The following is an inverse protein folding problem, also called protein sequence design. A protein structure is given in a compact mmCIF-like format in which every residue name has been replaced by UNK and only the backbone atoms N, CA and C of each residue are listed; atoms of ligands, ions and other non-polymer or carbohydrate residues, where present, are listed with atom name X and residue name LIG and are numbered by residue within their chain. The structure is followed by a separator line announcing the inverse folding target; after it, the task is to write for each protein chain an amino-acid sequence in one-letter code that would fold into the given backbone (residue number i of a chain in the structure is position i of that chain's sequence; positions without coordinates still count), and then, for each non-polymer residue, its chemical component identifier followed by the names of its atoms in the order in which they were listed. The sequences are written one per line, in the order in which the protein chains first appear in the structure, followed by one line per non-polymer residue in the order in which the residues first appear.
data_IF_662969808890
#
_entry.id   IF_662969808890
#
_cell.length_a   1.000
_cell.length_b   1.000
_cell.length_c   1.000
_cell.angle_alpha   90.00
_cell.angle_beta   90.00
_cell.angle_gamma   90.00
#
_symmetry.space_group_name_H-M   'P 1'
#
loop_
_entity.id
_entity.type
_entity.pdbx_description
1 polymer ?
#
# COMPACT_ATOMS: atom_id res chain seq x y z
N UNK A 1 -9.50 2.06 -11.35
CA UNK A 1 -9.81 3.08 -10.92
C UNK A 1 -9.01 2.94 -9.52
N UNK A 2 -8.00 4.23 -9.58
CA UNK A 2 -7.32 3.83 -7.80
C UNK A 2 -8.24 4.40 -6.69
N UNK A 3 -7.67 3.86 -5.62
CA UNK A 3 -8.61 3.64 -4.26
C UNK A 3 -7.68 4.56 -3.46
N UNK A 4 -8.29 4.42 -2.26
CA UNK A 4 -7.16 5.38 -1.16
C UNK A 4 -8.14 5.12 0.34
N UNK A 5 -7.17 4.11 0.89
CA UNK A 5 -7.45 4.04 2.12
C UNK A 5 -6.85 5.05 3.26
N UNK A 6 -7.30 5.17 4.57
CA UNK A 6 -7.17 5.60 5.58
C UNK A 6 -6.64 4.71 6.87
N UNK A 7 -6.17 5.11 7.79
CA UNK A 7 -6.42 4.77 9.16
C UNK A 7 -7.29 4.95 10.21
N UNK A 8 -8.21 4.17 10.63
CA UNK A 8 -9.41 5.16 12.02
C UNK A 8 -8.64 5.92 12.67
N UNK A 9 -7.80 6.11 13.16
CA UNK A 9 -6.95 7.26 13.79
C UNK A 9 -7.03 8.62 13.13
N UNK A 10 -7.81 8.69 11.60
CA UNK A 10 -7.74 10.36 11.10
C UNK A 10 -9.20 11.03 11.31
N UNK A 11 -9.26 11.75 11.18
CA UNK A 11 -10.54 12.45 11.68
C UNK A 11 -11.82 12.78 10.78
N UNK A 12 -13.03 12.23 11.22
CA UNK A 12 -13.92 12.07 10.53
C UNK A 12 -14.61 12.39 9.34
N UNK A 13 -13.79 13.68 8.65
CA UNK A 13 -14.02 14.33 7.33
C UNK A 13 -13.14 13.76 6.35
N UNK A 14 -11.86 13.24 7.17
CA UNK A 14 -11.17 12.44 6.17
C UNK A 14 -11.61 10.99 5.77
N UNK A 15 -11.98 10.58 6.67
CA UNK A 15 -12.53 9.04 6.83
C UNK A 15 -13.87 8.81 5.91
N UNK A 16 -14.71 9.79 5.60
CA UNK A 16 -16.28 9.81 4.85
C UNK A 16 -15.81 10.49 3.60
N UNK A 17 -14.21 10.55 3.09
CA UNK A 17 -13.69 10.60 1.62
C UNK A 17 -13.15 9.18 1.47
N UNK A 18 -12.35 8.62 2.16
CA UNK A 18 -11.15 7.66 1.82
C UNK A 18 -12.64 6.08 1.37
N UNK A 19 -12.13 5.60 0.20
CA UNK A 19 -12.64 4.18 -0.32
C UNK A 19 -12.59 3.01 0.77
N UNK A 20 -11.66 3.13 1.80
CA UNK A 20 -11.83 2.04 2.69
C UNK A 20 -10.84 2.54 3.87
N UNK A 21 -10.99 1.82 4.74
CA UNK A 21 -10.85 2.65 6.63
C UNK A 21 -10.20 1.16 6.85
N UNK A 22 -8.74 1.29 7.28
CA UNK A 22 -7.98 0.38 8.01
C UNK A 22 -7.70 0.80 9.47
N UNK A 23 -8.36 -0.39 10.13
CA UNK A 23 -8.33 -0.65 11.62
C UNK A 23 -7.55 -1.39 12.50
N UNK A 24 -7.02 -1.42 13.21
CA UNK A 24 -5.89 -2.29 13.96
C UNK A 24 -6.51 -3.42 14.54
N UNK A 25 -6.43 -4.54 14.45
CA UNK A 25 -7.45 -5.90 15.09
C UNK A 25 -7.69 -5.22 16.81
N UNK A 26 -6.71 -4.47 17.57
CA UNK A 26 -6.72 -4.20 19.07
C UNK A 26 -7.82 -3.03 19.34
N UNK A 27 -8.27 -2.48 17.82
CA UNK A 27 -9.09 -1.51 18.02
C UNK A 27 -10.58 -2.09 17.11
N UNK A 28 -10.66 -3.23 17.26
CA UNK A 28 -11.57 -3.67 16.48
C UNK A 28 -13.21 -3.08 16.40
N UNK A 29 -13.49 -3.24 17.80
CA UNK A 29 -14.51 -2.12 18.37
C UNK A 29 -15.24 -1.06 17.85
N UNK A 30 -14.12 -0.24 17.37
CA UNK A 30 -14.50 1.26 16.72
C UNK A 30 -15.29 0.82 15.57
N UNK A 31 -15.27 -0.61 14.98
CA UNK A 31 -15.91 -0.70 13.10
C UNK A 31 -17.73 -0.72 13.50
N UNK A 32 -18.22 -0.45 14.86
CA UNK A 32 -19.29 -1.29 15.11
C UNK A 32 -20.31 0.18 14.58
N UNK A 33 -19.76 1.00 14.74
CA UNK A 33 -20.81 1.93 13.81
C UNK A 33 -20.58 2.35 12.85
N UNK A 34 -19.28 2.00 12.07
CA UNK A 34 -18.95 2.46 10.52
C UNK A 34 -19.57 2.04 9.29
N UNK A 35 -20.76 1.04 9.77
CA UNK A 35 -21.64 0.90 8.43
C UNK A 35 -22.68 1.69 8.47
N UNK A 36 -22.78 2.68 9.66
CA UNK A 36 -23.89 3.91 9.09
C UNK A 36 -23.10 4.85 9.24
N UNK A 37 -21.53 5.51 9.78
CA UNK A 37 -21.02 6.55 9.43
C UNK A 37 -20.24 6.82 8.18
N UNK A 38 -20.16 5.65 7.53
CA UNK A 38 -19.06 5.52 6.56
C UNK A 38 -19.61 4.03 5.64
N UNK A 39 -20.86 5.00 5.18
CA UNK A 39 -21.28 3.69 4.26
C UNK A 39 -20.88 2.86 3.07
N UNK A 40 -20.35 4.18 2.28
CA UNK A 40 -19.67 3.75 1.27
C UNK A 40 -17.90 3.60 1.11
N UNK A 41 -17.44 3.26 2.34
CA UNK A 41 -16.06 2.81 2.88
C UNK A 41 -16.09 1.12 3.00
N UNK A 42 -15.00 0.70 2.30
CA UNK A 42 -14.71 -0.81 2.49
C UNK A 42 -14.03 -0.43 4.31
N UNK A 43 -14.32 -1.47 4.64
CA UNK A 43 -13.16 -1.65 5.96
C UNK A 43 -11.98 -3.11 6.09
N UNK A 44 -10.54 -2.54 6.14
CA UNK A 44 -9.86 -3.55 7.11
C UNK A 44 -9.67 -3.75 8.01
N UNK A 45 -9.52 -4.90 8.44
CA UNK A 45 -8.73 -4.97 9.77
C UNK A 45 -7.65 -5.55 9.73
N UNK A 46 -6.46 -4.83 10.39
CA UNK A 46 -4.70 -5.30 9.99
C UNK A 46 -4.41 -6.26 11.70
N UNK A 47 -4.50 -7.36 11.11
CA UNK A 47 -4.14 -8.04 12.31
C UNK A 47 -2.38 -8.29 13.17
N UNK A 48 -1.81 -7.73 14.03
CA UNK A 48 -0.76 -7.72 13.99
C UNK A 48 -0.22 -8.82 15.21
N UNK A 49 -1.34 -9.46 15.27
CA UNK A 49 -1.05 -10.99 16.49
C UNK A 49 -0.28 -12.00 15.57
N UNK A 50 0.40 -12.87 16.48
CA UNK A 50 1.23 -13.76 15.79
C UNK A 50 0.43 -14.88 15.70
N UNK A 51 -0.74 -15.25 16.39
CA UNK A 51 -1.27 -16.56 16.56
C UNK A 51 -2.24 -16.83 16.37
N UNK A 52 -3.35 -17.50 15.24
CA UNK A 52 -4.27 -17.38 15.19
C UNK A 52 -5.36 -17.77 16.35
N UNK A 53 -4.58 -18.16 17.36
CA UNK A 53 -5.23 -18.20 18.64
C UNK A 53 -5.72 -16.64 19.38
N UNK A 54 -5.06 -15.84 18.47
CA UNK A 54 -4.94 -14.52 19.28
C UNK A 54 -6.29 -13.46 18.79
N UNK A 55 -6.72 -14.61 17.87
CA UNK A 55 -7.69 -13.68 16.67
C UNK A 55 -9.18 -14.27 16.91
N UNK A 56 -10.31 -13.68 17.10
CA UNK A 56 -11.64 -14.10 17.38
C UNK A 56 -12.30 -13.90 16.00
N UNK A 57 -12.05 -14.92 15.17
CA UNK A 57 -12.50 -14.93 13.74
C UNK A 57 -13.90 -15.42 13.36
N UNK A 58 -14.50 -15.50 14.50
CA UNK A 58 -15.83 -16.27 14.83
C UNK A 58 -16.59 -14.27 14.73
N UNK A 59 -16.00 -13.82 15.41
CA UNK A 59 -16.25 -12.12 15.50
C UNK A 59 -16.58 -11.70 14.43
N UNK A 60 -15.27 -11.50 13.38
CA UNK A 60 -14.65 -11.32 12.27
C UNK A 60 -15.77 -11.56 11.08
N UNK A 61 -15.85 -13.03 10.99
CA UNK A 61 -17.17 -13.35 10.06
C UNK A 61 -18.47 -12.74 10.64
N UNK A 62 -19.15 -12.90 11.76
CA UNK A 62 -20.79 -12.02 12.05
C UNK A 62 -20.08 -10.48 11.94
N UNK A 63 -18.85 -9.84 11.85
CA UNK A 63 -19.01 -8.58 10.98
C UNK A 63 -19.04 -7.93 9.80
N UNK A 64 -18.49 -9.25 9.27
CA UNK A 64 -18.25 -9.00 7.48
C UNK A 64 -19.49 -8.64 6.31
N UNK A 65 -20.68 -9.23 6.80
CA UNK A 65 -21.54 -9.02 6.24
C UNK A 65 -22.45 -7.60 6.34
N UNK A 66 -21.90 -7.07 7.46
CA UNK A 66 -22.38 -5.39 7.86
C UNK A 66 -21.68 -4.06 6.84
N UNK A 67 -20.72 -4.55 6.13
CA UNK A 67 -19.56 -3.79 5.09
C UNK A 67 -20.37 -3.89 3.50
N UNK A 68 -21.31 -3.46 2.84
CA UNK A 68 -21.81 -3.67 2.26
C UNK A 68 -20.58 -3.39 0.63
N UNK A 69 -19.45 -2.54 0.80
CA UNK A 69 -18.17 -2.11 0.33
C UNK A 69 -17.18 -3.12 0.05
N UNK A 70 -16.80 -4.14 1.41
CA UNK A 70 -15.69 -4.83 1.59
C UNK A 70 -15.68 -4.65 2.86
N UNK A 71 -15.14 -6.19 3.06
CA UNK A 71 -14.22 -6.32 4.60
C UNK A 71 -13.30 -7.14 4.40
N UNK A 72 -12.07 -7.30 4.76
CA UNK A 72 -10.95 -7.52 4.53
C UNK A 72 -10.36 -7.99 5.47
N UNK A 73 -9.11 -8.79 5.67
CA UNK A 73 -8.58 -8.90 7.19
C UNK A 73 -7.15 -9.16 6.42
N UNK A 74 -6.34 -8.15 7.09
CA UNK A 74 -4.74 -8.13 6.58
C UNK A 74 -4.24 -9.25 8.01
N UNK A 75 -3.03 -10.38 7.99
CA UNK A 75 -2.26 -10.69 8.15
C UNK A 75 -0.95 -11.59 8.25
N UNK A 76 -0.20 -10.89 9.61
CA UNK A 76 1.60 -11.21 9.72
C UNK A 76 2.09 -12.38 9.30
N UNK A 77 1.29 -13.52 9.60
CA UNK A 77 1.49 -14.81 9.34
C UNK A 77 0.86 -15.39 8.21
N UNK A 78 1.52 -15.72 7.11
CA UNK A 78 0.47 -16.21 6.21
C UNK A 78 0.15 -17.60 6.24
N UNK A 79 0.09 -18.23 7.29
CA UNK A 79 -0.85 -19.40 7.63
C UNK A 79 -1.96 -19.08 8.19
N UNK A 80 -2.32 -17.88 8.59
CA UNK A 80 -3.24 -17.60 9.04
C UNK A 80 -4.41 -17.39 7.68
N UNK A 81 -3.76 -16.88 6.44
CA UNK A 81 -5.08 -16.79 5.36
C UNK A 81 -5.75 -18.35 5.21
N UNK A 82 -5.41 -19.43 5.05
CA UNK A 82 -6.22 -20.72 5.38
C UNK A 82 -7.01 -20.70 6.30
N UNK A 83 -6.93 -20.07 7.41
CA UNK A 83 -7.82 -19.79 8.55
C UNK A 83 -8.72 -18.96 8.37
N UNK A 84 -8.50 -17.81 7.75
CA UNK A 84 -9.27 -16.70 7.33
C UNK A 84 -10.46 -17.41 6.28
N UNK A 85 -9.47 -17.71 5.38
CA UNK A 85 -10.50 -17.73 4.05
C UNK A 85 -11.78 -19.51 4.87
N UNK A 86 -11.01 -20.35 5.67
CA UNK A 86 -12.48 -20.96 6.36
C UNK A 86 -13.38 -20.43 7.23
N UNK A 87 -13.22 -19.35 7.55
CA UNK A 87 -14.56 -18.58 7.83
C UNK A 87 -15.25 -17.77 6.92
N UNK A 88 -15.14 -17.56 5.86
CA UNK A 88 -15.39 -17.03 4.60
C UNK A 88 -14.93 -15.40 4.46
N UNK A 89 -14.10 -15.59 5.08
CA UNK A 89 -13.31 -14.03 5.17
C UNK A 89 -12.24 -13.66 3.82
N UNK A 90 -12.05 -12.93 3.26
CA UNK A 90 -10.99 -12.32 2.72
C UNK A 90 -9.96 -11.77 3.33
N UNK A 91 -8.64 -12.46 2.80
CA UNK A 91 -7.61 -12.16 3.28
C UNK A 91 -6.13 -11.65 2.53
N UNK A 92 -5.24 -10.91 3.26
CA UNK A 92 -4.21 -10.43 2.30
C UNK A 92 -3.08 -10.61 3.20
N UNK A 93 -2.05 -10.60 3.38
CA UNK A 93 -0.75 -10.90 3.80
C UNK A 93 -0.28 -9.11 4.33
N UNK A 94 0.59 -8.94 5.40
CA UNK A 94 0.92 -7.72 5.94
C UNK A 94 2.36 -7.30 5.64
N UNK A 95 3.09 -8.01 4.33
CA UNK A 95 4.30 -8.04 3.95
C UNK A 95 4.41 -7.74 2.52
N UNK A 96 5.69 -7.31 2.19
CA UNK A 96 5.55 -7.22 0.93
C UNK A 96 6.49 -8.27 0.13
N UNK A 97 5.85 -8.98 -1.31
CA UNK A 97 6.22 -9.73 -1.73
C UNK A 97 7.50 -9.22 -2.71
N UNK A 98 8.08 -10.00 -3.11
CA UNK A 98 9.81 -9.68 -3.67
C UNK A 98 10.11 -10.45 -4.82
N UNK A 99 9.36 -11.36 -5.26
CA UNK A 99 9.38 -12.31 -6.19
C UNK A 99 8.35 -12.45 -6.72
N UNK A 100 8.14 -13.14 -7.95
CA UNK A 100 7.20 -13.60 -8.83
C UNK A 100 6.76 -15.27 -8.37
N UNK A 101 7.58 -15.61 -7.82
CA UNK A 101 7.45 -16.88 -7.51
C UNK A 101 6.21 -16.88 -6.37
N UNK A 102 6.22 -15.56 -5.20
CA UNK A 102 5.53 -15.54 -4.32
C UNK A 102 4.08 -14.89 -4.82
N UNK A 103 4.34 -13.78 -5.91
CA UNK A 103 3.19 -13.52 -6.73
C UNK A 103 2.07 -14.25 -6.91
N UNK A 104 2.62 -15.37 -7.41
CA UNK A 104 2.25 -16.99 -8.30
C UNK A 104 1.84 -17.34 -6.58
N UNK A 105 2.77 -17.35 -5.88
CA UNK A 105 1.67 -18.36 -4.28
C UNK A 105 0.67 -17.68 -4.16
N UNK A 106 0.94 -16.41 -3.79
CA UNK A 106 -0.44 -15.06 -3.42
C UNK A 106 -1.34 -15.65 -4.28
N UNK A 107 -1.38 -15.92 -5.58
CA UNK A 107 -2.64 -15.73 -6.49
C UNK A 107 -3.80 -17.43 -5.85
N UNK A 108 -2.06 -18.02 -6.45
CA UNK A 108 -3.06 -19.65 -5.91
C UNK A 108 -3.96 -19.74 -4.39
N UNK A 109 -2.64 -19.33 -3.48
CA UNK A 109 -3.61 -18.98 -2.12
C UNK A 109 -5.47 -17.99 -2.22
N UNK A 110 -4.95 -17.47 -3.46
CA UNK A 110 -6.51 -16.39 -3.29
C UNK A 110 -6.49 -15.17 -2.54
N UNK A 111 -5.26 -14.81 -2.23
CA UNK A 111 -5.58 -13.43 -1.69
C UNK A 111 -6.22 -12.47 -2.12
N UNK A 112 -6.58 -11.27 -1.10
CA UNK A 112 -7.18 -10.15 -1.49
C UNK A 112 -7.00 -9.18 -2.33
N UNK A 113 -5.77 -8.83 -1.70
CA UNK A 113 -4.31 -7.90 -2.10
C UNK A 113 -3.25 -8.72 -1.76
N UNK A 114 -1.99 -8.05 -2.26
CA UNK A 114 -0.79 -8.14 -2.33
C UNK A 114 -0.30 -6.43 -2.21
N UNK A 115 0.95 -6.96 -0.90
CA UNK A 115 2.09 -5.76 -1.13
C UNK A 115 3.32 -5.98 -2.31
N UNK A 116 3.35 -5.59 -3.11
CA UNK A 116 4.91 -5.32 -3.94
C UNK A 116 5.78 -4.65 -3.60
N UNK A 117 7.14 -5.10 -3.39
CA UNK A 117 8.41 -4.30 -3.50
C UNK A 117 8.39 -3.39 -4.84
N UNK A 118 9.58 -2.47 -4.69
CA UNK A 118 9.56 -1.78 -5.91
C UNK A 118 9.57 -2.15 -7.22
N UNK A 119 10.62 -2.99 -6.94
CA UNK A 119 10.88 -4.33 -8.52
C UNK A 119 9.91 -4.49 -9.41
N UNK A 120 8.93 -5.23 -8.75
CA UNK A 120 7.97 -5.64 -8.72
C UNK A 120 6.85 -4.90 -9.25
N UNK A 121 6.42 -3.73 -8.54
CA UNK A 121 5.25 -2.70 -8.42
C UNK A 121 5.89 -2.10 -10.07
N UNK A 122 6.84 -1.76 -10.29
CA UNK A 122 7.77 -1.00 -11.56
C UNK A 122 7.23 -2.22 -12.98
N UNK A 123 7.05 -3.32 -12.51
CA UNK A 123 6.91 -3.86 -13.55
C UNK A 123 4.98 -4.30 -13.93
N UNK A 124 4.31 -3.28 -13.42
CA UNK A 124 2.87 -3.35 -13.81
C UNK A 124 2.40 -4.22 -14.56
N UNK A 125 2.45 -3.91 -16.15
CA UNK A 125 2.46 -4.66 -17.49
C UNK A 125 1.97 -6.31 -17.18
N UNK A 126 3.35 -6.48 -16.24
CA UNK A 126 3.60 -8.04 -16.06
C UNK A 126 2.24 -8.21 -14.81
N UNK A 127 2.53 -7.51 -13.90
CA UNK A 127 1.68 -7.49 -12.52
C UNK A 127 -0.08 -7.73 -12.82
N UNK A 128 -0.40 -7.04 -14.05
CA UNK A 128 -1.59 -6.85 -14.49
C UNK A 128 -2.05 -8.56 -15.02
N UNK A 129 -1.01 -8.82 -15.24
CA UNK A 129 -1.39 -10.57 -15.83
C UNK A 129 -2.20 -11.78 -14.67
N UNK A 130 -1.58 -10.91 -13.52
CA UNK A 130 -1.68 -12.03 -12.30
C UNK A 130 -3.75 -11.36 -11.79
N UNK A 131 -4.33 -10.56 -12.44
CA UNK A 131 -5.41 -10.00 -11.55
C UNK A 131 -5.72 -10.01 -10.14
N UNK A 132 -4.52 -9.69 -9.17
CA UNK A 132 -4.61 -9.43 -7.86
C UNK A 132 -4.51 -8.30 -8.15
N UNK A 133 -5.73 -7.86 -6.65
CA UNK A 133 -5.47 -6.01 -6.57
C UNK A 133 -3.73 -5.63 -5.45
N UNK A 134 -3.93 -4.56 -6.12
CA UNK A 134 -2.27 -4.38 -5.25
C UNK A 134 -2.72 -2.98 -4.27
N UNK A 135 -1.95 -3.30 -3.33
CA UNK A 135 -2.14 -2.38 -1.92
C UNK A 135 -0.72 -1.45 -2.18
N UNK A 136 -0.74 -0.54 -2.31
CA UNK A 136 0.66 0.36 -2.29
C UNK A 136 0.66 1.64 -1.16
N UNK A 137 1.92 1.84 -0.75
CA UNK A 137 2.41 2.54 0.36
C UNK A 137 3.65 3.79 -0.12
N UNK A 138 3.20 5.04 -0.36
CA UNK A 138 4.56 5.46 -0.70
C UNK A 138 5.64 5.53 0.13
N UNK A 139 6.32 4.78 0.21
CA UNK A 139 7.90 4.25 1.31
C UNK A 139 9.02 4.72 0.59
N UNK A 140 9.98 5.33 1.22
CA UNK A 140 11.15 5.23 0.95
C UNK A 140 11.75 4.11 2.05
N UNK A 141 12.25 3.16 1.17
CA UNK A 141 13.09 2.14 1.92
C UNK A 141 14.32 2.39 2.68
N UNK A 142 14.19 1.36 3.81
CA UNK A 142 15.35 1.89 5.00
C UNK A 142 16.10 2.66 5.14
N UNK A 143 16.15 2.92 6.56
CA UNK A 143 16.92 4.46 7.15
C UNK A 143 18.47 3.25 6.62
N UNK A 144 18.79 2.51 7.01
CA UNK A 144 20.63 1.73 6.69
C UNK A 144 21.12 1.89 5.37
N UNK A 145 19.75 2.57 4.34
CA UNK A 145 20.99 2.79 3.44
C UNK A 145 21.66 4.14 2.86
N UNK A 146 22.84 4.11 2.96
CA UNK A 146 23.46 5.58 2.98
C UNK A 146 23.33 6.51 1.48
N UNK A 147 22.86 5.98 0.55
CA UNK A 147 23.06 6.42 -0.63
C UNK A 147 21.41 6.91 -1.04
N UNK A 148 20.99 8.32 -0.83
CA UNK A 148 19.40 8.49 -1.47
C UNK A 148 18.91 7.88 -2.94
N UNK A 149 19.72 8.24 -4.10
CA UNK A 149 19.35 7.54 -5.21
C UNK A 149 19.31 5.30 -5.03
N UNK A 150 20.03 4.99 -4.11
CA UNK A 150 19.66 3.66 -4.12
C UNK A 150 18.12 3.14 -3.08
N UNK A 151 18.09 4.44 -2.23
CA UNK A 151 16.71 4.68 -1.79
C UNK A 151 15.53 4.81 -2.49
N UNK A 152 15.91 5.74 -3.51
CA UNK A 152 14.63 6.08 -4.38
C UNK A 152 14.52 4.82 -5.14
N UNK A 153 15.49 4.05 -5.42
CA UNK A 153 15.66 2.86 -6.94
C UNK A 153 15.03 1.95 -6.24
N UNK A 154 15.23 1.90 -4.76
CA UNK A 154 14.65 0.44 -4.48
C UNK A 154 12.77 1.00 -3.18
N UNK A 155 12.98 2.26 -2.93
CA UNK A 155 11.39 2.89 -2.78
C UNK A 155 10.21 2.30 -3.91
N UNK A 156 9.19 2.30 -2.78
CA UNK A 156 7.58 2.23 -3.85
C UNK A 156 7.19 4.05 -3.90
N UNK A 157 8.47 4.79 -3.86
CA UNK A 157 7.75 6.54 -4.10
C UNK A 157 7.47 6.44 -5.56
N UNK A 158 6.34 7.56 -5.32
CA UNK A 158 5.57 7.85 -6.66
C UNK A 158 5.43 9.09 -6.40
N UNK A 159 5.19 10.14 -7.90
CA UNK A 159 4.77 11.63 -7.39
C UNK A 159 3.47 11.50 -7.18
N UNK A 160 2.50 12.03 -6.67
CA UNK A 160 1.19 12.23 -7.12
C UNK A 160 0.25 12.31 -8.84
N UNK A 161 1.26 13.30 -9.28
CA UNK A 161 0.91 13.32 -10.48
C UNK A 161 1.07 12.09 -11.31
N UNK A 162 2.06 11.47 -11.06
CA UNK A 162 2.43 9.86 -11.64
C UNK A 162 1.79 8.96 -11.40
N UNK A 163 0.93 9.26 -10.79
CA UNK A 163 0.25 7.89 -9.54
C UNK A 163 -0.72 7.64 -10.93
N UNK A 164 -1.51 8.16 -11.99
CA UNK A 164 -2.45 8.20 -12.70
C UNK A 164 -1.95 6.48 -13.65
N UNK A 165 -0.63 6.87 -14.03
CA UNK A 165 0.49 5.87 -14.67
C UNK A 165 -0.01 4.18 -14.06
N UNK A 166 -0.15 4.30 -13.03
CA UNK A 166 -0.49 2.75 -12.25
C UNK A 166 -2.17 2.49 -12.43
N UNK A 167 -2.83 3.55 -12.44
CA UNK A 167 -4.43 2.80 -12.55
C UNK A 167 -4.56 1.84 -13.60
N UNK A 168 -3.57 1.16 -14.61
CA UNK A 168 -3.85 0.13 -14.76
C UNK A 168 -3.60 -1.36 -14.25
N UNK A 169 -3.32 -1.03 -12.93
CA UNK A 169 -3.11 -2.01 -11.92
C UNK A 169 -4.68 -1.97 -11.18
N UNK A 170 -5.70 -3.22 -11.78
CA UNK A 170 -6.53 -3.38 -11.49
C UNK A 170 -6.72 -3.77 -10.04
N UNK A 171 -7.91 -2.40 -9.35
CA UNK A 171 -7.80 -2.36 -7.71
C UNK A 171 -6.53 -1.71 -6.77
N UNK A 172 -5.90 -0.87 -7.60
CA UNK A 172 -4.58 -0.41 -7.15
C UNK A 172 -5.80 0.40 -5.51
N UNK A 173 -4.90 0.27 -4.44
CA UNK A 173 -5.26 1.05 -2.82
C UNK A 173 -3.66 1.43 -2.72
N UNK A 174 -4.11 2.74 -2.42
CA UNK A 174 -2.99 3.91 -2.33
C UNK A 174 -3.18 4.09 -0.38
N UNK A 175 -2.20 2.97 0.53
CA UNK A 175 -2.57 3.10 1.63
C UNK A 175 -1.45 3.82 1.99
N UNK A 176 -1.68 4.88 3.17
CA UNK A 176 -0.08 5.61 3.67
C UNK A 176 -0.08 4.92 4.75
N UNK A 177 1.64 5.71 4.77
CA UNK A 177 2.00 4.57 6.10
C UNK A 177 1.62 5.38 7.52
N UNK A 178 1.99 4.10 8.14
CA UNK A 178 1.79 4.45 9.81
C UNK A 178 3.18 5.32 10.75
N UNK A 179 2.65 6.40 9.90
CA UNK A 179 3.66 7.62 10.71
C UNK A 179 3.05 8.51 11.83
N UNK A 180 3.72 8.44 12.78
CA UNK A 180 3.68 9.48 13.77
C UNK A 180 2.16 10.27 13.68
N UNK A 181 1.16 9.58 13.54
CA UNK A 181 -0.10 10.07 13.74
C UNK A 181 -1.05 10.84 12.74
N UNK A 182 -2.01 11.21 12.75
CA UNK A 182 -3.59 11.48 11.50
C UNK A 182 -2.94 12.30 10.63
N UNK A 183 -2.19 13.36 11.28
CA UNK A 183 -1.85 14.95 10.42
C UNK A 183 -1.09 14.72 9.24
N UNK A 184 -0.26 13.78 9.51
CA UNK A 184 0.67 13.55 8.17
C UNK A 184 0.00 12.63 7.05
N UNK A 185 -0.52 11.61 7.37
CA UNK A 185 -1.37 10.57 6.85
C UNK A 185 -2.49 11.60 6.02
N UNK A 186 -3.07 12.42 6.63
CA UNK A 186 -4.46 13.27 6.29
C UNK A 186 -3.46 14.58 5.26
N UNK A 187 -2.31 14.61 5.73
CA UNK A 187 -1.95 15.62 4.32
C UNK A 187 -1.39 14.75 2.92
N UNK A 188 -0.76 13.81 3.35
CA UNK A 188 -0.32 12.89 2.46
C UNK A 188 -1.48 12.54 1.08
N UNK A 189 -3.05 11.89 2.16
CA UNK A 189 -4.01 11.54 1.32
C UNK A 189 -4.73 12.51 0.55
N UNK A 190 -4.96 13.94 1.17
CA UNK A 190 -5.08 15.28 0.51
C UNK A 190 -4.02 15.13 -1.06
N UNK A 191 -3.25 15.45 -0.44
CA UNK A 191 -1.84 15.34 -1.79
C UNK A 191 -2.35 14.67 -3.27
N UNK A 192 -2.03 12.96 -2.67
CA UNK A 192 -2.27 12.08 -3.80
C UNK A 192 -3.79 11.70 -4.23
N UNK A 193 -4.90 12.47 -3.50
CA UNK A 193 -5.95 12.71 -3.73
C UNK A 193 -6.56 13.37 -5.15
N UNK A 194 -5.60 15.19 -4.99
CA UNK A 194 -5.53 16.02 -5.69
C UNK A 194 -4.89 15.51 -7.27
N UNK A 195 -3.67 14.74 -6.94
CA UNK A 195 -3.12 14.36 -8.38
C UNK A 195 -2.01 15.52 -8.72
N UNK A 196 -1.80 16.31 -7.73
CA UNK A 196 -1.12 17.40 -7.91
C UNK A 196 0.14 17.89 -6.71
N UNK A 197 0.93 17.89 -7.03
CA UNK A 197 2.11 18.07 -6.08
C UNK A 197 3.24 19.39 -6.59
N UNK A 198 2.54 20.85 -5.80
CA UNK A 198 3.66 22.37 -6.10
C UNK A 198 4.92 22.25 -5.56
N UNK A 199 4.98 21.22 -4.22
CA UNK A 199 5.82 21.80 -2.93
C UNK A 199 7.02 20.88 -3.35
N UNK A 200 7.65 21.03 -2.34
CA UNK A 200 8.89 20.11 -2.01
C UNK A 200 8.43 19.44 -1.39
N UNK A 201 8.67 18.05 -2.26
CA UNK A 201 8.50 16.85 -1.53
C UNK A 201 9.37 16.19 -0.33
N UNK A 202 10.49 17.20 -0.49
CA UNK A 202 11.80 16.88 0.92
C UNK A 202 10.44 17.28 2.49
N UNK A 203 9.44 17.74 1.96
CA UNK A 203 8.85 18.15 3.77
C UNK A 203 8.11 17.16 3.96
N UNK A 204 7.45 16.53 3.28
CA UNK A 204 6.96 15.54 3.63
C UNK A 204 7.59 13.88 3.63
N UNK A 205 8.91 14.23 3.29
CA UNK A 205 9.86 13.23 3.59
C UNK A 205 10.41 13.49 4.55
N UNK A 206 10.39 14.49 5.09
CA UNK A 206 11.17 14.88 6.70
C UNK A 206 9.79 14.52 7.34
N UNK A 207 8.78 15.01 7.83
CA UNK A 207 7.74 14.66 8.43
C UNK A 207 7.61 13.14 8.67
N UNK A 208 7.70 12.48 7.51
CA UNK A 208 7.54 11.02 7.52
C UNK A 208 8.87 10.31 8.04
N UNK A 209 10.02 10.55 7.75
CA UNK A 209 10.76 9.53 7.74
C UNK A 209 12.22 10.30 8.03
N UNK A 210 12.28 11.59 8.66
CA UNK A 210 13.42 12.60 8.79
C UNK A 210 14.53 13.14 7.97
N UNK A 211 13.45 12.61 6.73
CA UNK A 211 14.91 12.63 5.25
C UNK A 211 14.05 13.83 4.59
N UNK A 212 15.22 14.61 4.12
CA UNK A 212 15.11 15.92 3.56
C UNK A 212 15.80 15.53 1.93
N UNK A 213 14.88 15.36 1.43
CA UNK A 213 14.55 15.38 -0.02
C UNK A 213 14.04 16.08 -1.27
N UNK A 214 14.66 17.05 -1.80
CA UNK A 214 14.19 18.31 -2.55
C UNK A 214 13.53 17.50 -3.66
N UNK A 215 12.36 18.58 -3.83
CA UNK A 215 11.97 17.92 -4.86
C UNK A 215 12.09 17.31 -6.39
N UNK A 216 13.27 18.34 -6.53
CA UNK A 216 13.90 18.21 -8.25
C UNK A 216 14.64 16.67 -7.78
N UNK A 217 14.60 15.91 -6.79
CA UNK A 217 15.19 14.70 -6.89
C UNK A 217 14.24 13.75 -7.30
N UNK A 218 12.78 14.00 -7.33
CA UNK A 218 11.79 12.93 -8.11
C UNK A 218 11.24 13.82 -9.32
N UNK A 219 11.58 14.06 -10.08
CA UNK A 219 11.23 14.81 -11.19
C UNK A 219 10.03 14.42 -12.04
N UNK A 220 8.79 15.41 -12.43
CA UNK A 220 7.88 15.27 -12.78
C UNK A 220 8.17 13.85 -13.95
N UNK A 221 7.37 12.76 -14.28
CA UNK A 221 7.81 11.74 -15.44
C UNK A 221 8.53 10.64 -14.49
N UNK A 222 9.32 11.00 -13.63
CA UNK A 222 10.00 9.58 -13.23
C UNK A 222 9.40 8.26 -13.05
N UNK A 223 8.06 8.61 -11.89
CA UNK A 223 6.93 7.17 -12.47
C UNK A 223 6.81 6.69 -13.84
N UNK A 224 6.77 7.58 -15.01
CA UNK A 224 6.91 7.24 -16.76
C UNK A 224 8.11 6.11 -16.71
N UNK A 225 9.25 6.45 -16.34
CA UNK A 225 10.69 5.95 -16.66
C UNK A 225 10.90 4.83 -15.95
N UNK A 226 10.29 5.00 -14.58
CA UNK A 226 10.10 3.36 -13.97
C UNK A 226 9.46 2.93 -14.58
N UNK A 227 8.08 2.85 -15.18
CA UNK A 227 7.38 2.13 -15.48
C UNK A 227 7.60 1.63 -16.64
N UNK A 228 8.39 2.29 -17.91
CA UNK A 228 8.95 1.89 -18.98
C UNK A 228 10.76 0.48 -18.66
N UNK A 229 10.58 0.69 -17.23
CA UNK A 229 11.98 0.23 -17.20
C UNK A 229 11.51 -1.15 -17.33
N UNK A 230 13.15 -2.20 -18.07
CA UNK A 230 13.03 -3.24 -18.62
C UNK A 230 12.72 -4.64 -17.78
N UNK A 231 13.00 -4.22 -16.18
CA UNK A 231 12.97 -4.88 -15.12
C UNK A 231 13.74 -5.80 -14.89
N UNK A 232 15.48 -5.18 -15.29
CA UNK A 232 16.64 -5.61 -14.96
C UNK A 232 16.77 -5.59 -13.55
N UNK A 233 16.39 -4.67 -12.59
CA UNK A 233 15.94 -4.82 -11.29
C UNK A 233 16.73 -6.15 -10.71
N UNK A 234 15.85 -7.38 -11.65
CA UNK A 234 15.47 -8.55 -10.71
C UNK A 234 16.97 -9.23 -11.20
N UNK A 235 17.47 -8.92 -12.17
CA UNK A 235 18.59 -9.16 -13.05
C UNK A 235 20.46 -8.74 -12.16
N UNK A 236 19.97 -7.65 -11.80
CA UNK A 236 20.77 -6.62 -10.65
C UNK A 236 20.43 -6.24 -9.59
N UNK A 237 20.06 -7.15 -8.25
CA UNK A 237 19.64 -6.85 -7.46
C UNK A 237 20.14 -5.95 -6.43
N UNK A 238 21.52 -5.02 -6.80
CA UNK A 238 22.45 -3.98 -6.09
C UNK A 238 21.98 -2.67 -7.38
N UNK A 239 21.34 -2.65 -8.19
CA UNK A 239 21.34 -1.20 -8.73
C UNK A 239 22.31 -1.46 -10.25
N UNK A 240 23.02 -2.36 -10.11
CA UNK A 240 24.26 -2.72 -11.20
C UNK A 240 24.09 -2.60 -12.54
N UNK A 241 24.06 -1.94 -13.13
CA UNK A 241 23.62 -1.95 -14.79
C UNK A 241 22.58 -2.13 -15.10
N UNK A 242 21.71 -0.89 -14.30
CA UNK A 242 19.92 -0.24 -14.16
C UNK A 242 20.35 1.19 -13.98
N UNK A 243 20.71 1.83 -15.23
CA UNK A 243 20.92 3.42 -15.21
C UNK A 243 19.11 3.99 -15.37
N UNK A 244 18.57 3.70 -15.42
CA UNK A 244 17.07 4.07 -15.78
C UNK A 244 16.84 4.86 -14.43
N UNK A 245 16.94 4.63 -13.36
CA UNK A 245 16.56 5.88 -12.87
C UNK A 245 17.82 6.66 -12.32
N UNK A 246 18.89 6.62 -12.88
CA UNK A 246 19.87 7.36 -12.52
C UNK A 246 19.80 8.71 -14.08
N UNK A 247 19.25 8.33 -14.97
CA UNK A 247 19.08 9.16 -15.96
C UNK A 247 17.84 9.92 -16.10
N UNK A 248 16.69 9.06 -14.86
CA UNK A 248 15.76 10.07 -14.77
C UNK A 248 16.01 10.73 -13.69
N UNK A 249 16.92 10.94 -12.99
CA UNK A 249 16.77 12.06 -12.06
C UNK A 249 18.41 13.03 -12.47
#
# INVERSE_FOLDING_TARGET
MIKFALHAWCDREYLAQADEIIVKYSEKERILEYPELYPNAAVTIQCYEETAADIDWKWLKNMAPLFHKGFTIGVVNFNMIPIAKSYGLKAYFLSYLNTYAELNRACREGLAYVYLNQPLFSSHDRIKRFGIPVRWTPTVVDASMHNILSKLEHGTWIRPEDLQLYDIIEGCIVEFPDVNGSRAEQALFKIYKSGVWEQDLGLLLLEFKGMNVANYLIPPGFGKARCNCSQKCETFPNGDGCHICEHAL
#
